data_IF_140730294751
#
_entry.id   IF_140730294751
#
_cell.length_a   1.000
_cell.length_b   1.000
_cell.length_c   1.000
_cell.angle_alpha   90.00
_cell.angle_beta   90.00
_cell.angle_gamma   90.00
#
_symmetry.space_group_name_H-M   'P 1'
#
loop_
_entity.id
_entity.type
_entity.pdbx_description
1 polymer ?
#
# COMPACT_ATOMS: atom_id res chain seq x y z
N UNK A 1 15.59 7.06 42.01
CA UNK A 1 14.89 5.79 40.90
C UNK A 1 14.92 6.69 39.67
N UNK A 2 15.71 5.85 38.68
CA UNK A 2 16.48 6.21 37.49
C UNK A 2 14.64 5.71 36.52
N UNK A 3 13.49 6.99 36.01
CA UNK A 3 12.80 6.40 35.23
C UNK A 3 13.62 6.49 33.78
N UNK A 4 12.97 4.97 33.51
CA UNK A 4 13.17 4.87 31.78
C UNK A 4 13.26 6.26 30.42
N UNK A 5 14.25 6.06 30.18
CA UNK A 5 14.13 6.92 28.56
C UNK A 5 13.39 6.52 27.42
N UNK A 6 12.74 5.11 27.63
CA UNK A 6 11.56 4.86 26.86
C UNK A 6 10.24 5.74 27.24
N UNK A 7 10.15 6.47 28.66
CA UNK A 7 9.12 6.60 28.64
C UNK A 7 8.80 8.11 28.66
N UNK A 8 9.93 8.84 28.21
CA UNK A 8 10.24 10.35 28.49
C UNK A 8 8.89 10.99 26.91
N UNK A 9 8.46 9.85 25.71
CA UNK A 9 7.54 10.70 24.56
C UNK A 9 6.57 10.41 25.70
N UNK A 10 5.97 9.26 26.92
CA UNK A 10 4.43 9.32 27.13
C UNK A 10 4.49 10.55 28.13
N UNK A 11 5.39 10.91 28.76
CA UNK A 11 5.36 12.44 29.78
C UNK A 11 5.43 13.11 29.18
N UNK A 12 6.40 13.49 27.72
CA UNK A 12 6.06 14.48 26.84
C UNK A 12 4.59 15.09 26.24
N UNK A 13 3.97 14.03 26.12
CA UNK A 13 2.38 13.56 25.54
C UNK A 13 1.15 14.25 26.66
N UNK A 14 1.44 13.42 27.89
CA UNK A 14 0.68 13.91 29.19
C UNK A 14 1.05 15.55 29.29
N UNK A 15 1.86 15.99 29.30
CA UNK A 15 2.05 17.27 29.69
C UNK A 15 1.20 18.13 28.88
N UNK A 16 1.69 17.67 27.53
CA UNK A 16 0.77 18.53 26.53
C UNK A 16 -0.40 18.60 26.02
N UNK A 17 -0.93 16.86 26.56
CA UNK A 17 -2.41 16.88 26.04
C UNK A 17 -2.80 16.33 27.11
N UNK A 18 -2.56 16.26 28.85
CA UNK A 18 -3.73 15.99 29.96
C UNK A 18 -4.97 17.01 30.31
N UNK A 19 -4.69 18.23 29.73
CA UNK A 19 -5.81 19.21 29.66
C UNK A 19 -6.99 19.45 28.67
N UNK A 20 -6.24 19.09 27.62
CA UNK A 20 -6.80 19.36 26.48
C UNK A 20 -7.89 17.99 25.44
N UNK A 21 -7.30 16.63 26.00
CA UNK A 21 -7.63 15.80 25.22
C UNK A 21 -9.05 14.53 26.34
N UNK A 22 -9.52 15.49 26.18
CA UNK A 22 -10.70 14.14 27.25
C UNK A 22 -11.93 13.38 26.12
N UNK A 23 -12.08 12.44 26.16
CA UNK A 23 -13.21 11.62 26.08
C UNK A 23 -14.11 12.28 25.87
N UNK A 24 -15.31 13.11 25.11
CA UNK A 24 -16.39 13.68 25.27
C UNK A 24 -17.47 12.33 25.00
N UNK A 25 -18.15 12.19 26.10
CA UNK A 25 -18.82 11.20 26.66
C UNK A 25 -20.46 11.29 25.57
N UNK A 26 -19.94 12.16 24.90
CA UNK A 26 -21.35 12.71 23.77
C UNK A 26 -21.65 11.17 22.96
N UNK A 27 -22.99 11.15 22.93
CA UNK A 27 -23.82 9.94 21.65
C UNK A 27 -23.64 10.30 20.37
N UNK A 28 -22.44 10.72 19.96
CA UNK A 28 -22.42 11.16 18.50
C UNK A 28 -22.41 9.93 17.71
N UNK A 29 -23.58 9.88 16.60
CA UNK A 29 -23.53 8.58 15.56
C UNK A 29 -22.44 8.41 15.19
N UNK A 30 -21.73 7.27 15.00
CA UNK A 30 -21.02 6.69 13.97
C UNK A 30 -20.67 7.26 12.86
N UNK A 31 -19.48 7.82 12.14
CA UNK A 31 -19.58 8.62 11.23
C UNK A 31 -19.79 7.31 9.88
N UNK A 32 -19.01 6.31 10.25
CA UNK A 32 -19.17 5.07 9.58
C UNK A 32 -18.44 3.86 9.58
N UNK A 33 -18.69 2.82 9.43
CA UNK A 33 -18.54 1.99 9.49
C UNK A 33 -17.28 1.20 8.97
N UNK A 34 -16.15 0.32 9.58
CA UNK A 34 -15.46 0.05 8.97
C UNK A 34 -15.13 -1.74 9.18
N UNK A 35 -15.43 -2.29 8.13
CA UNK A 35 -14.92 -3.46 8.37
C UNK A 35 -13.39 -4.17 7.96
N UNK A 36 -13.00 -4.96 8.82
CA UNK A 36 -11.59 -5.35 8.80
C UNK A 36 -11.58 -7.07 8.98
N UNK A 37 -10.66 -7.63 8.16
CA UNK A 37 -10.08 -8.92 8.31
C UNK A 37 -8.97 -9.27 7.61
N UNK A 38 -7.94 -10.33 8.59
CA UNK A 38 -6.63 -10.04 8.40
C UNK A 38 -6.45 -12.23 7.85
N UNK A 39 -6.17 -11.90 6.76
CA UNK A 39 -5.37 -13.98 5.85
C UNK A 39 -3.73 -13.94 6.90
N UNK A 40 -3.73 -14.83 5.98
CA UNK A 40 -1.91 -15.37 5.84
C UNK A 40 -1.55 -14.84 5.05
N UNK A 41 -2.37 -14.37 4.02
CA UNK A 41 -1.78 -13.65 2.55
C UNK A 41 -1.79 -12.55 2.23
N UNK A 42 -3.27 -11.80 2.89
CA UNK A 42 -3.34 -10.26 3.05
C UNK A 42 -4.48 -9.48 3.82
N UNK A 43 -4.69 -8.77 2.99
CA UNK A 43 -5.67 -7.40 4.72
C UNK A 43 -7.01 -7.44 3.99
N UNK A 44 -7.92 -7.28 4.33
CA UNK A 44 -8.81 -6.54 3.56
C UNK A 44 -9.60 -5.63 4.11
N UNK A 45 -10.16 -4.66 3.90
CA UNK A 45 -10.96 -3.77 4.69
C UNK A 45 -12.18 -3.22 3.80
N UNK A 46 -13.62 -2.79 4.63
CA UNK A 46 -14.71 -2.32 3.88
C UNK A 46 -15.13 -1.75 4.49
N UNK A 47 -15.54 -0.37 3.61
CA UNK A 47 -16.41 0.43 4.29
C UNK A 47 -17.79 1.53 3.09
N UNK A 48 -18.91 1.26 3.75
CA UNK A 48 -19.89 1.77 2.79
C UNK A 48 -19.82 1.30 1.32
N UNK A 49 -19.68 0.14 0.88
CA UNK A 49 -19.93 -0.15 -0.02
C UNK A 49 -18.70 -0.26 -0.94
N UNK A 50 -17.51 0.43 -0.24
CA UNK A 50 -16.06 0.56 -1.32
C UNK A 50 -15.29 -0.89 -0.55
N UNK A 51 -14.32 -1.42 -0.89
CA UNK A 51 -13.03 -2.12 -0.49
C UNK A 51 -11.83 -1.68 -0.64
N UNK A 52 -11.23 -2.49 -0.13
CA UNK A 52 -9.72 -1.72 -0.01
C UNK A 52 -8.80 -3.44 0.76
N UNK A 53 -7.94 -3.60 -0.11
CA UNK A 53 -7.45 -4.88 0.43
C UNK A 53 -5.50 -5.31 -0.31
N UNK A 54 -4.55 -5.75 0.17
CA UNK A 54 -3.77 -5.91 -0.63
C UNK A 54 -2.92 -6.98 0.08
N UNK A 55 -1.69 -7.57 -0.58
CA UNK A 55 -0.90 -8.26 0.17
C UNK A 55 0.28 -8.21 1.37
N UNK A 56 0.23 -9.18 1.88
CA UNK A 56 0.93 -8.57 3.39
C UNK A 56 2.75 -8.91 2.51
N UNK A 57 3.75 -8.13 3.27
CA UNK A 57 5.30 -7.71 3.08
C UNK A 57 5.32 -9.35 3.69
N UNK A 58 6.64 -9.49 2.58
CA UNK A 58 7.53 -10.95 2.81
C UNK A 58 7.30 -10.76 4.55
N UNK A 59 7.74 -9.91 5.11
CA UNK A 59 8.02 -9.53 6.56
C UNK A 59 6.80 -9.99 6.92
N UNK A 60 5.95 -9.47 7.05
CA UNK A 60 4.24 -9.51 7.58
C UNK A 60 3.96 -10.66 7.74
N UNK A 61 4.20 -11.64 6.54
CA UNK A 61 3.81 -12.96 6.39
C UNK A 61 3.99 -13.74 7.82
N UNK A 62 5.06 -13.64 8.88
CA UNK A 62 5.57 -13.98 9.93
C UNK A 62 5.08 -13.55 10.70
N UNK A 63 3.96 -12.46 10.75
CA UNK A 63 3.71 -12.31 12.21
C UNK A 63 2.21 -13.21 12.82
N UNK A 64 2.18 -13.19 13.99
CA UNK A 64 0.54 -13.41 14.52
C UNK A 64 -0.51 -13.33 13.98
N UNK A 65 -1.53 -14.48 13.81
CA UNK A 65 -2.76 -13.61 13.15
C UNK A 65 -2.99 -12.51 14.44
N UNK A 66 -3.43 -12.40 15.52
CA UNK A 66 -4.00 -11.15 16.29
C UNK A 66 -3.19 -9.96 16.03
N UNK A 67 -1.75 -9.79 15.38
CA UNK A 67 -1.28 -8.78 15.06
C UNK A 67 -1.45 -8.36 13.40
N UNK A 68 -2.03 -8.97 12.69
CA UNK A 68 -2.01 -8.75 11.31
C UNK A 68 -3.79 -8.51 10.80
N UNK A 69 -4.52 -9.03 12.27
CA UNK A 69 -5.86 -8.61 12.55
C UNK A 69 -5.48 -6.88 13.13
N UNK A 70 -5.07 -6.45 14.06
CA UNK A 70 -4.19 -5.08 14.36
C UNK A 70 -4.13 -4.19 12.87
N UNK A 71 -3.41 -4.63 12.44
CA UNK A 71 -2.54 -3.94 10.88
C UNK A 71 -3.75 -4.17 10.12
N UNK A 72 -4.39 -4.85 9.84
CA UNK A 72 -6.14 -5.20 8.98
C UNK A 72 -7.02 -3.72 9.47
N UNK A 73 -7.32 -3.68 10.89
CA UNK A 73 -7.44 -2.95 11.35
C UNK A 73 -7.15 -1.46 10.62
N UNK A 74 -5.80 -1.20 11.37
CA UNK A 74 -4.86 0.04 10.52
C UNK A 74 -5.12 0.42 9.48
N UNK A 75 -5.28 -0.51 8.24
CA UNK A 75 -5.17 -0.46 7.42
C UNK A 75 -6.32 -0.07 6.63
N UNK A 76 -7.53 -0.41 7.26
CA UNK A 76 -8.77 0.17 7.04
C UNK A 76 -9.11 1.43 7.53
N UNK A 77 -8.50 1.66 8.70
CA UNK A 77 -8.84 3.22 9.07
C UNK A 77 -7.72 4.06 8.00
N UNK A 78 -6.13 3.80 7.76
CA UNK A 78 -5.95 4.87 6.58
C UNK A 78 -6.37 4.86 5.18
N UNK A 79 -6.98 3.64 4.64
CA UNK A 79 -7.81 3.75 3.64
C UNK A 79 -8.81 4.58 3.36
N UNK A 80 -9.78 4.46 4.58
CA UNK A 80 -10.96 5.31 5.05
C UNK A 80 -11.44 6.46 5.36
N UNK A 81 -10.31 6.46 6.61
CA UNK A 81 -10.41 7.70 7.57
C UNK A 81 -8.92 8.54 7.12
N UNK A 82 -8.68 8.45 5.95
CA UNK A 82 -7.02 9.57 6.24
C UNK A 82 -7.69 11.07 5.95
N UNK A 83 -8.88 11.19 5.67
CA UNK A 83 -9.28 12.47 5.17
C UNK A 83 -10.14 12.97 6.54
N UNK A 84 -10.74 12.02 7.03
CA UNK A 84 -11.96 12.43 8.45
C UNK A 84 -11.15 12.94 9.34
N UNK A 85 -11.93 13.93 10.38
CA UNK A 85 -11.42 14.24 11.39
C UNK A 85 -12.80 14.66 12.18
N UNK A 86 -12.77 14.55 13.76
CA UNK A 86 -13.53 15.22 14.92
C UNK A 86 -14.87 14.40 14.51
N UNK A 87 -14.85 13.48 14.37
CA UNK A 87 -15.93 12.19 14.35
C UNK A 87 -15.40 11.04 15.32
N UNK A 88 -16.59 10.14 15.46
CA UNK A 88 -16.30 8.54 16.03
C UNK A 88 -16.68 7.37 14.80
N UNK A 89 -15.64 6.27 14.49
CA UNK A 89 -15.98 5.37 13.53
C UNK A 89 -16.29 4.02 14.54
N UNK A 90 -16.64 3.52 14.38
CA UNK A 90 -17.34 1.91 14.60
C UNK A 90 -16.24 1.12 13.93
N UNK A 91 -15.67 -0.15 14.22
CA UNK A 91 -14.57 -0.93 13.92
C UNK A 91 -15.69 -2.04 14.37
N UNK A 92 -15.71 -3.05 13.23
CA UNK A 92 -16.17 -4.38 12.74
C UNK A 92 -15.14 -5.59 13.19
N UNK A 93 -14.65 -6.32 13.70
CA UNK A 93 -13.79 -7.19 13.88
C UNK A 93 -14.45 -8.07 14.30
N UNK A 94 -13.51 -9.08 14.23
CA UNK A 94 -13.65 -10.93 14.61
C UNK A 94 -12.89 -11.36 15.51
N UNK A 95 -11.79 -11.10 15.52
CA UNK A 95 -10.63 -11.67 16.53
C UNK A 95 -10.95 -10.07 17.79
N UNK A 96 -11.16 -11.30 18.67
CA UNK A 96 -11.46 -10.66 20.25
C UNK A 96 -10.01 -10.04 21.11
N UNK A 97 -8.96 -10.53 20.55
CA UNK A 97 -7.76 -9.84 21.14
C UNK A 97 -7.74 -8.59 20.34
N UNK A 98 -7.74 -8.29 19.02
CA UNK A 98 -7.81 -7.18 18.38
C UNK A 98 -8.60 -5.97 18.90
N UNK A 99 -9.89 -6.36 19.23
CA UNK A 99 -10.53 -5.82 20.18
C UNK A 99 -10.49 -5.22 21.37
N UNK A 100 -10.23 -6.38 22.13
CA UNK A 100 -9.68 -5.73 23.10
C UNK A 100 -8.44 -4.91 23.65
N UNK A 101 -7.29 -4.94 22.52
CA UNK A 101 -6.66 -4.01 22.47
C UNK A 101 -6.84 -2.83 21.74
N UNK A 102 -7.90 -2.33 20.60
CA UNK A 102 -8.16 -1.20 20.11
C UNK A 102 -9.03 -0.65 21.02
N UNK A 103 -10.30 -1.49 22.43
CA UNK A 103 -10.86 -0.36 23.13
C UNK A 103 -10.01 -0.40 24.24
N UNK A 104 -8.74 -0.94 24.64
CA UNK A 104 -8.05 -0.66 25.98
C UNK A 104 -6.77 0.71 25.82
N UNK A 105 -6.68 0.72 24.54
CA UNK A 105 -5.45 1.41 24.21
C UNK A 105 -4.41 0.91 24.19
N UNK A 106 -4.31 -0.21 23.85
CA UNK A 106 -3.25 -1.28 23.96
C UNK A 106 -3.18 -2.72 25.02
N UNK A 107 -1.98 -2.92 25.60
CA UNK A 107 -2.45 -4.03 26.35
C UNK A 107 -0.71 -4.27 27.07
N UNK A 108 -0.68 -4.70 27.99
CA UNK A 108 0.40 -5.25 28.95
C UNK A 108 1.21 -5.96 28.78
N UNK A 109 0.66 -7.31 27.92
CA UNK A 109 0.95 -9.05 27.83
C UNK A 109 2.18 -9.04 26.70
N UNK A 110 2.05 -8.53 25.49
CA UNK A 110 2.36 -8.25 24.09
C UNK A 110 2.88 -6.95 23.77
N UNK A 111 4.46 -6.90 23.23
CA UNK A 111 4.44 -5.34 23.71
C UNK A 111 4.15 -5.23 22.25
N UNK A 112 4.48 -5.88 21.04
CA UNK A 112 3.92 -5.88 19.69
C UNK A 112 2.72 -5.52 19.14
N UNK A 113 1.51 -6.33 20.00
CA UNK A 113 0.59 -5.63 19.47
C UNK A 113 -0.53 -4.51 20.85
N UNK A 114 0.96 -4.31 21.90
CA UNK A 114 0.39 -2.88 22.13
C UNK A 114 0.97 -1.52 21.53
N UNK A 115 2.15 -2.09 20.40
CA UNK A 115 2.63 -1.09 19.83
C UNK A 115 1.96 -0.67 18.48
N UNK A 116 1.13 -1.86 17.66
CA UNK A 116 0.26 -1.60 17.27
C UNK A 116 -1.11 -1.27 17.31
N UNK A 117 -1.58 -1.36 18.39
CA UNK A 117 -2.66 -0.50 19.15
C UNK A 117 -2.37 0.93 19.12
N UNK A 118 -1.10 1.21 19.35
CA UNK A 118 -0.59 2.33 19.73
C UNK A 118 -0.83 3.14 18.68
N UNK A 119 0.20 2.61 17.72
CA UNK A 119 -0.36 3.46 16.18
C UNK A 119 -1.38 3.90 15.15
N UNK A 120 -2.22 2.73 15.53
CA UNK A 120 -3.94 2.96 15.79
C UNK A 120 -4.75 4.07 16.16
N UNK A 121 -4.35 4.17 17.81
CA UNK A 121 -4.71 5.18 18.28
C UNK A 121 -4.24 7.03 17.76
N UNK A 122 -2.61 6.76 17.68
CA UNK A 122 -1.76 7.93 17.44
C UNK A 122 -2.54 8.26 16.31
N UNK A 123 -2.46 7.73 15.09
CA UNK A 123 -3.40 8.02 13.84
C UNK A 123 -4.72 8.45 14.08
N UNK A 124 -5.63 8.07 14.82
CA UNK A 124 -6.64 8.48 15.14
C UNK A 124 -6.77 10.04 15.83
N UNK A 125 -5.93 10.01 17.07
CA UNK A 125 -5.22 10.95 17.99
C UNK A 125 -5.37 12.46 17.39
N UNK A 126 -4.17 12.06 16.33
CA UNK A 126 -4.24 13.40 15.05
C UNK A 126 -4.88 14.00 14.22
N UNK A 127 -6.11 13.31 14.00
CA UNK A 127 -7.37 13.57 13.36
C UNK A 127 -8.92 13.75 14.44
N UNK A 128 -8.53 13.66 15.60
CA UNK A 128 -9.37 13.72 16.53
C UNK A 128 -10.80 12.84 16.18
N UNK A 129 -10.30 11.75 15.86
CA UNK A 129 -10.73 10.33 15.71
C UNK A 129 -11.43 9.95 16.90
N UNK A 130 -12.58 9.25 17.26
CA UNK A 130 -12.76 8.28 18.53
C UNK A 130 -13.01 6.92 17.33
N UNK A 131 -12.21 5.68 18.06
CA UNK A 131 -13.04 4.34 17.81
C UNK A 131 -13.21 3.49 18.60
N UNK A 132 -14.43 2.87 18.11
CA UNK A 132 -14.95 1.85 19.26
C UNK A 132 -14.77 0.61 18.57
N UNK A 133 -14.33 -0.44 18.69
CA UNK A 133 -14.13 -2.30 18.50
C UNK A 133 -15.47 -2.92 18.86
N UNK A 134 -16.16 -3.61 17.46
CA UNK A 134 -16.88 -3.94 17.87
C UNK A 134 -16.82 -5.54 17.51
N UNK A 135 -17.30 -6.67 18.40
CA UNK A 135 -17.71 -8.10 17.67
C UNK A 135 -18.35 -8.37 16.42
N UNK A 136 -18.35 -8.91 15.30
CA UNK A 136 -19.09 -9.05 14.35
C UNK A 136 -18.50 -10.86 13.97
N UNK A 137 -19.27 -11.99 13.90
CA UNK A 137 -19.41 -13.00 13.49
C UNK A 137 -18.57 -13.50 12.33
N UNK A 138 -17.74 -13.81 12.08
CA UNK A 138 -16.79 -14.35 10.99
C UNK A 138 -17.76 -14.47 9.50
N UNK A 139 -18.92 -15.26 9.90
CA UNK A 139 -19.93 -15.49 8.73
C UNK A 139 -20.84 -14.20 7.83
N UNK A 140 -20.94 -13.12 9.26
CA UNK A 140 -20.99 -11.98 8.33
C UNK A 140 -20.17 -11.54 8.11
N UNK A 141 -18.87 -11.55 8.42
CA UNK A 141 -17.71 -10.38 8.22
C UNK A 141 -17.26 -11.29 6.79
N UNK A 142 -17.97 -11.98 5.78
CA UNK A 142 -17.78 -12.14 4.80
C UNK A 142 -17.49 -11.25 3.46
N UNK A 143 -17.46 -10.49 3.40
CA UNK A 143 -16.56 -8.96 2.14
C UNK A 143 -15.01 -8.90 2.61
N UNK A 144 -15.01 -8.32 4.18
CA UNK A 144 -13.93 -8.41 4.34
C UNK A 144 -12.28 -9.50 4.48
N UNK A 145 -13.27 -10.88 4.73
CA UNK A 145 -12.61 -12.03 4.72
C UNK A 145 -12.35 -12.37 3.10
N UNK A 146 -13.27 -12.06 2.52
CA UNK A 146 -12.99 -12.30 0.98
C UNK A 146 -11.75 -11.39 0.47
N UNK A 147 -12.08 -9.75 0.91
CA UNK A 147 -11.05 -9.36 0.51
C UNK A 147 -9.83 -9.86 0.66
N UNK A 148 -9.63 -9.87 2.17
CA UNK A 148 -7.86 -10.65 2.72
C UNK A 148 -7.55 -11.49 2.36
N UNK A 149 -8.37 -12.59 1.21
CA UNK A 149 -8.01 -13.23 0.36
C UNK A 149 -7.78 -13.31 -1.01
N UNK A 150 -8.06 -12.06 -1.78
CA UNK A 150 -8.08 -11.90 -2.88
C UNK A 150 -6.43 -11.38 -3.30
N UNK A 151 -6.10 -12.12 -3.14
CA UNK A 151 -4.82 -11.86 -4.20
C UNK A 151 -4.83 -11.79 -5.70
N UNK A 152 -4.57 -10.78 -6.33
CA UNK A 152 -4.88 -10.55 -7.99
C UNK A 152 -3.31 -10.24 -8.72
N UNK A 153 -3.04 -11.78 -8.84
CA UNK A 153 -1.96 -12.20 -9.51
C UNK A 153 -0.90 -11.33 -10.39
N UNK A 154 -1.91 -10.90 -11.50
CA UNK A 154 -0.91 -9.96 -12.43
C UNK A 154 -0.96 -8.76 -12.09
N UNK A 155 -1.04 -8.11 -11.42
CA UNK A 155 -0.58 -6.69 -10.85
C UNK A 155 0.42 -6.80 -9.32
N UNK A 156 0.48 -8.04 -9.19
CA UNK A 156 1.55 -7.89 -7.85
C UNK A 156 2.84 -8.72 -8.30
N UNK A 157 3.14 -9.06 -9.58
CA UNK A 157 4.80 -9.31 -9.78
C UNK A 157 5.53 -7.87 -9.95
N UNK A 158 6.38 -7.99 -8.84
CA UNK A 158 7.27 -6.88 -8.98
C UNK A 158 8.84 -7.57 -9.33
N UNK A 159 9.49 -6.32 -10.33
CA UNK A 159 10.86 -6.66 -10.78
C UNK A 159 11.46 -6.87 -9.57
N UNK A 160 12.56 -7.82 -9.81
CA UNK A 160 14.01 -7.90 -8.67
C UNK A 160 14.17 -6.82 -8.08
N UNK A 161 14.86 -6.56 -6.88
CA UNK A 161 15.34 -5.31 -6.67
C UNK A 161 16.71 -5.53 -6.99
N UNK A 162 17.49 -6.43 -7.67
CA UNK A 162 18.62 -6.59 -8.01
C UNK A 162 18.82 -6.09 -9.72
N UNK A 163 17.59 -6.11 -10.29
CA UNK A 163 17.41 -5.67 -11.34
C UNK A 163 16.74 -4.52 -11.53
N UNK A 164 15.96 -3.57 -10.79
CA UNK A 164 15.84 -2.48 -10.29
C UNK A 164 17.04 -1.62 -9.92
N UNK A 165 17.96 -2.16 -9.34
CA UNK A 165 19.22 -1.76 -8.58
C UNK A 165 20.03 -1.00 -9.89
N UNK A 166 20.18 -2.49 -11.66
CA UNK A 166 20.54 -2.31 -12.30
C UNK A 166 19.95 -0.77 -13.11
N UNK A 167 18.84 -0.69 -12.89
CA UNK A 167 17.82 0.44 -13.77
C UNK A 167 18.32 1.99 -13.09
N UNK A 168 18.46 1.63 -12.03
CA UNK A 168 18.90 3.16 -11.30
C UNK A 168 20.15 4.07 -11.26
N UNK A 169 20.79 2.40 -10.98
CA UNK A 169 22.45 3.21 -11.50
C UNK A 169 22.81 4.23 -13.19
N UNK A 170 21.73 3.35 -13.75
CA UNK A 170 21.97 3.82 -15.36
C UNK A 170 20.92 5.41 -15.28
N UNK A 171 20.16 5.03 -14.60
CA UNK A 171 18.87 6.13 -14.99
C UNK A 171 18.29 7.43 -13.61
N UNK A 172 19.45 7.62 -12.56
CA UNK A 172 18.87 8.17 -11.24
C UNK A 172 17.97 7.22 -10.51
N UNK A 173 17.36 7.36 -9.18
CA UNK A 173 16.09 6.83 -8.41
C UNK A 173 15.40 7.82 -8.95
N UNK A 174 14.38 7.23 -9.35
CA UNK A 174 12.99 7.63 -9.48
C UNK A 174 12.24 8.38 -8.07
N UNK A 175 11.59 9.34 -8.29
CA UNK A 175 10.66 10.22 -6.93
C UNK A 175 9.74 9.07 -6.70
N UNK A 176 8.80 8.72 -7.48
CA UNK A 176 7.90 7.98 -7.41
C UNK A 176 7.28 6.69 -8.37
N UNK A 177 6.87 5.52 -7.69
CA UNK A 177 6.53 4.50 -8.56
C UNK A 177 5.10 4.20 -9.05
N UNK A 178 5.12 3.81 -9.74
CA UNK A 178 3.68 3.90 -10.52
C UNK A 178 2.95 2.69 -10.81
N UNK A 179 1.74 2.32 -10.56
CA UNK A 179 0.65 1.00 -10.47
C UNK A 179 1.28 -0.11 -9.61
N UNK A 180 2.22 0.40 -8.36
CA UNK A 180 2.36 -0.31 -7.27
C UNK A 180 1.97 -0.45 -6.16
N UNK A 181 1.80 -1.47 -5.40
CA UNK A 181 1.08 -1.40 -3.81
C UNK A 181 2.35 -1.66 -3.23
N UNK A 182 1.76 -1.29 -2.00
CA UNK A 182 2.82 -1.48 -0.54
C UNK A 182 3.99 -2.45 -0.31
N UNK A 183 3.11 -3.76 -1.08
CA UNK A 183 4.07 -5.21 -0.93
C UNK A 183 4.97 -5.37 -1.97
N UNK A 184 5.09 -4.05 -3.06
CA UNK A 184 5.55 -4.27 -4.36
C UNK A 184 6.46 -2.98 -4.97
N UNK A 185 6.33 -1.65 -4.56
CA UNK A 185 6.50 -0.51 -4.49
C UNK A 185 8.44 -0.48 -4.60
N UNK A 186 9.12 0.45 -5.23
CA UNK A 186 10.17 0.28 -5.97
C UNK A 186 10.59 1.80 -5.26
N UNK A 187 10.36 2.56 -4.91
CA UNK A 187 10.09 4.08 -4.28
C UNK A 187 9.20 4.12 -3.03
N UNK A 188 10.28 5.32 -2.31
CA UNK A 188 9.33 5.35 -1.23
C UNK A 188 7.93 5.96 -1.29
N UNK A 189 7.61 6.73 -2.39
CA UNK A 189 6.05 7.18 -2.63
C UNK A 189 5.70 6.36 -3.90
N UNK A 190 4.16 5.66 -4.47
CA UNK A 190 4.00 5.11 -5.02
C UNK A 190 2.32 5.54 -5.24
N UNK A 191 1.90 4.74 -6.17
CA UNK A 191 0.45 4.97 -6.74
C UNK A 191 -0.78 3.90 -7.31
N UNK A 192 -1.12 3.35 -6.44
CA UNK A 192 -1.74 1.78 -6.43
C UNK A 192 -3.03 2.03 -7.23
N UNK A 193 -3.49 1.02 -8.44
CA UNK A 193 -4.48 0.85 -8.84
C UNK A 193 -5.77 0.84 -8.24
N UNK A 194 -5.99 0.56 -6.30
CA UNK A 194 -7.02 0.42 -5.80
C UNK A 194 -6.31 0.82 -4.32
N UNK A 195 -7.73 1.29 -3.41
CA UNK A 195 -7.10 1.89 -1.95
C UNK A 195 -6.00 1.14 -1.50
N UNK A 196 -4.60 1.60 -0.97
CA UNK A 196 -3.59 1.21 -0.89
C UNK A 196 -3.73 2.14 0.76
N UNK A 197 -2.80 1.75 2.02
CA UNK A 197 -3.32 2.46 3.18
C UNK A 197 -2.34 3.71 3.18
N UNK A 198 -0.76 3.43 1.93
CA UNK A 198 0.14 3.89 2.09
C UNK A 198 -0.07 4.79 1.17
N UNK A 199 -0.69 4.92 -0.15
CA UNK A 199 -0.64 5.14 -1.08
C UNK A 199 -1.13 6.39 -1.80
N UNK A 200 -0.10 7.55 -2.32
CA UNK A 200 -0.04 9.03 -2.45
C UNK A 200 -1.64 9.32 -3.49
N UNK A 201 -2.29 8.14 -4.48
CA UNK A 201 -2.98 8.72 -5.26
C UNK A 201 -3.65 6.80 -5.58
N UNK A 202 -5.08 7.15 -5.72
CA UNK A 202 -5.66 6.02 -6.23
C UNK A 202 -5.97 6.26 -8.17
N UNK A 203 -5.36 4.76 -8.52
CA UNK A 203 -5.15 5.24 -10.18
C UNK A 203 -4.12 6.28 -10.74
N UNK A 204 -2.74 5.69 -10.95
CA UNK A 204 -2.12 7.05 -11.59
C UNK A 204 -1.94 7.71 -12.91
N UNK A 205 -3.21 7.02 -13.61
CA UNK A 205 -3.80 7.88 -14.83
C UNK A 205 -4.62 9.28 -14.11
N UNK A 206 -4.95 9.39 -13.13
CA UNK A 206 -6.00 10.15 -12.50
C UNK A 206 -5.11 11.97 -12.11
N UNK A 207 -3.47 11.35 -12.08
CA UNK A 207 -2.63 12.63 -11.99
C UNK A 207 -1.84 12.87 -13.12
N UNK A 208 -1.49 14.46 -13.36
CA UNK A 208 -0.28 14.79 -14.22
C UNK A 208 1.12 14.01 -13.62
N UNK A 209 1.63 13.74 -15.13
CA UNK A 209 3.07 13.12 -14.61
C UNK A 209 3.92 14.02 -15.27
N UNK A 210 3.42 15.26 -15.94
CA UNK A 210 4.67 16.39 -16.21
C UNK A 210 6.01 16.63 -15.53
N UNK A 211 5.47 16.95 -14.04
CA UNK A 211 6.40 17.50 -13.23
C UNK A 211 6.91 16.25 -12.13
N UNK A 212 7.03 14.33 -12.41
CA UNK A 212 7.63 13.75 -11.59
C UNK A 212 8.61 13.02 -12.97
N UNK A 213 9.59 12.73 -12.17
CA UNK A 213 10.57 11.40 -12.58
C UNK A 213 10.28 10.13 -11.99
N UNK A 214 9.22 9.50 -12.62
CA UNK A 214 8.70 8.39 -12.42
C UNK A 214 8.82 7.07 -12.33
N UNK A 215 8.99 5.94 -12.21
CA UNK A 215 9.23 4.29 -12.72
C UNK A 215 7.99 3.90 -12.60
N UNK A 216 7.49 3.03 -14.07
CA UNK A 216 6.13 2.06 -14.05
C UNK A 216 6.82 1.17 -14.76
N UNK A 217 6.00 0.26 -13.69
CA UNK A 217 5.78 -1.41 -14.36
C UNK A 217 4.61 -1.99 -14.17
N UNK A 218 3.39 -1.65 -15.45
CA UNK A 218 2.66 -1.04 -15.76
C UNK A 218 2.12 -2.81 -15.72
N UNK A 219 0.78 -3.20 -15.80
CA UNK A 219 0.05 -4.54 -16.48
C UNK A 219 0.15 -4.22 -17.45
N UNK A 220 0.35 -6.03 -17.94
CA UNK A 220 1.30 -5.44 -19.78
C UNK A 220 0.05 -5.50 -20.37
N UNK A 221 -1.48 -5.20 -20.47
CA UNK A 221 -2.87 -4.71 -20.97
C UNK A 221 -2.78 -3.49 -21.14
N UNK A 222 -2.15 -2.38 -20.37
CA UNK A 222 -2.24 -1.14 -20.47
C UNK A 222 -0.87 -0.41 -20.99
N UNK A 223 0.14 -0.98 -20.85
CA UNK A 223 1.52 -0.18 -21.63
C UNK A 223 1.01 0.67 -22.87
N UNK A 224 0.31 0.91 -23.46
CA UNK A 224 -0.23 1.43 -24.59
C UNK A 224 -1.06 2.86 -24.05
N UNK A 225 -1.57 2.37 -23.02
CA UNK A 225 -2.07 3.70 -22.25
C UNK A 225 -1.09 4.36 -21.67
N UNK A 226 0.12 4.01 -20.73
CA UNK A 226 0.97 4.43 -20.06
C UNK A 226 1.57 5.16 -21.31
N UNK A 227 2.28 4.65 -22.32
CA UNK A 227 3.09 5.29 -23.55
C UNK A 227 2.43 6.77 -23.81
N UNK A 228 0.68 6.39 -24.33
CA UNK A 228 0.22 8.01 -24.44
C UNK A 228 0.07 8.71 -23.73
N UNK A 229 -0.08 8.47 -22.15
CA UNK A 229 -0.45 9.03 -21.20
C UNK A 229 1.51 9.80 -21.30
N UNK A 230 2.11 9.21 -21.01
CA UNK A 230 3.73 9.79 -21.32
C UNK A 230 3.46 10.86 -22.14
N UNK A 231 3.17 10.61 -23.55
CA UNK A 231 2.89 11.71 -24.74
C UNK A 231 2.49 12.97 -24.48
N UNK A 232 1.13 12.62 -24.28
CA UNK A 232 -0.43 13.72 -23.65
C UNK A 232 0.61 14.62 -22.24
N UNK A 233 1.10 13.99 -21.44
CA UNK A 233 1.34 14.83 -20.38
C UNK A 233 2.80 15.94 -20.54
N UNK A 234 3.38 15.34 -21.67
CA UNK A 234 5.21 15.57 -21.91
C UNK A 234 5.92 15.26 -20.90
N UNK A 235 5.59 13.94 -20.39
CA UNK A 235 6.58 13.46 -19.00
C UNK A 235 8.05 12.68 -19.60
N UNK A 236 8.31 12.27 -18.41
CA UNK A 236 9.70 11.66 -18.49
C UNK A 236 9.64 10.76 -17.28
N UNK A 237 9.96 9.42 -17.83
CA UNK A 237 10.27 8.28 -16.43
C UNK A 237 10.91 7.34 -17.05
N UNK A 238 11.41 5.94 -16.25
CA UNK A 238 11.31 4.71 -16.73
C UNK A 238 10.41 3.97 -16.88
N UNK A 239 10.21 3.32 -17.39
CA UNK A 239 9.45 2.27 -18.06
C UNK A 239 9.89 0.89 -18.04
N UNK A 240 9.05 0.17 -17.18
CA UNK A 240 9.53 -1.43 -17.92
C UNK A 240 8.16 -2.29 -18.73
N UNK A 241 9.05 -2.80 -19.90
CA UNK A 241 7.84 -3.12 -20.21
C UNK A 241 8.34 -4.90 -20.96
N UNK A 242 7.79 -5.73 -21.31
CA UNK A 242 8.24 -6.86 -21.92
C UNK A 242 8.82 -6.88 -23.92
N UNK A 243 9.84 -7.64 -23.74
CA UNK A 243 10.34 -7.40 -25.19
C UNK A 243 9.35 -8.07 -26.36
N UNK A 244 8.68 -7.22 -26.60
CA UNK A 244 7.89 -8.12 -27.33
C UNK A 244 7.68 -6.46 -29.08
N UNK A 245 8.58 -7.24 -29.87
CA UNK A 245 8.60 -5.84 -31.00
C UNK A 245 7.01 -6.21 -32.04
N UNK A 246 6.51 -7.08 -32.01
CA UNK A 246 5.36 -7.56 -32.87
C UNK A 246 4.06 -6.83 -32.22
N UNK A 247 4.34 -6.08 -30.94
CA UNK A 247 3.08 -5.84 -29.80
C UNK A 247 2.38 -4.24 -30.44
N UNK A 248 1.35 -3.94 -30.82
CA UNK A 248 1.17 -2.77 -31.88
C UNK A 248 1.73 -1.37 -30.99
N UNK A 249 2.12 -1.22 -29.72
CA UNK A 249 2.41 -0.17 -28.83
C UNK A 249 3.96 -0.06 -29.09
N UNK A 250 4.76 -0.99 -29.60
CA UNK A 250 6.42 -1.19 -29.07
C UNK A 250 6.83 -0.10 -30.35
N UNK A 251 6.11 0.10 -31.16
CA UNK A 251 6.74 1.52 -32.33
C UNK A 251 6.83 3.20 -31.10
N UNK A 252 5.51 3.19 -30.71
CA UNK A 252 5.25 4.48 -29.74
C UNK A 252 6.75 4.13 -28.41
N UNK A 253 6.71 3.00 -28.12
CA UNK A 253 7.79 2.54 -27.10
C UNK A 253 9.18 3.34 -27.78
N UNK A 254 9.43 3.22 -29.28
CA UNK A 254 10.68 3.12 -29.61
C UNK A 254 10.89 4.84 -30.28
N UNK A 255 9.48 5.17 -30.50
CA UNK A 255 9.49 6.69 -30.72
C UNK A 255 9.89 7.65 -29.03
N UNK A 256 9.85 6.96 -28.25
CA UNK A 256 9.82 7.62 -26.61
C UNK A 256 11.33 7.60 -25.93
N UNK A 257 12.38 6.62 -26.83
CA UNK A 257 13.46 6.54 -26.48
C UNK A 257 14.36 8.10 -26.26
N UNK A 258 14.60 7.99 -24.66
CA UNK A 258 15.69 9.27 -24.25
C UNK A 258 16.93 8.51 -24.19
N UNK A 259 17.23 7.51 -24.38
CA UNK A 259 18.27 6.61 -24.14
C UNK A 259 18.39 4.82 -24.37
N UNK A 260 19.60 4.49 -24.67
CA UNK A 260 19.70 2.87 -25.22
C UNK A 260 18.75 2.28 -24.15
N UNK A 261 18.05 1.74 -24.28
CA UNK A 261 17.41 0.78 -23.05
C UNK A 261 18.34 -0.56 -23.11
N UNK A 262 17.93 -1.15 -21.61
CA UNK A 262 18.79 -2.43 -21.02
C UNK A 262 17.44 -3.36 -20.94
N UNK A 263 18.03 -4.44 -21.24
CA UNK A 263 17.78 -5.76 -22.14
C UNK A 263 17.93 -6.66 -20.43
N UNK A 264 16.51 -6.93 -20.38
CA UNK A 264 16.56 -7.66 -19.00
C UNK A 264 16.31 -9.43 -19.15
N UNK A 265 17.40 -9.92 -19.17
CA UNK A 265 17.21 -11.53 -20.25
C UNK A 265 15.95 -12.54 -19.03
N UNK A 266 15.83 -13.37 -19.38
CA UNK A 266 14.91 -14.51 -18.39
C UNK A 266 15.41 -14.92 -17.02
N UNK A 267 15.37 -14.84 -16.03
CA UNK A 267 15.53 -15.38 -14.81
C UNK A 267 14.31 -15.60 -13.87
N UNK A 268 14.66 -16.70 -13.22
CA UNK A 268 13.57 -17.26 -12.23
C UNK A 268 13.31 -16.10 -11.33
N UNK A 269 14.17 -15.21 -11.03
CA UNK A 269 14.19 -14.37 -10.31
C UNK A 269 13.80 -12.84 -10.27
N UNK A 270 13.60 -13.12 -12.40
CA UNK A 270 13.76 -11.58 -12.56
C UNK A 270 12.17 -10.69 -12.05
N UNK A 271 11.21 -11.47 -12.13
CA UNK A 271 9.92 -11.14 -11.44
C UNK A 271 9.05 -11.97 -10.67
N UNK A 272 8.80 -11.41 -9.45
CA UNK A 272 8.28 -12.09 -8.07
C UNK A 272 6.79 -11.94 -7.65
N UNK A 273 5.99 -12.53 -7.43
CA UNK A 273 4.49 -12.56 -6.62
C UNK A 273 4.86 -12.23 -6.15
N UNK A 274 3.60 -11.48 -4.76
CA UNK A 274 3.76 -11.46 -3.39
C UNK A 274 4.25 -12.72 -2.84
N UNK A 275 3.53 -13.77 -3.38
CA UNK A 275 4.22 -15.10 -2.51
C UNK A 275 5.54 -15.31 -2.57
N UNK A 276 6.48 -14.72 -3.35
CA UNK A 276 7.75 -15.20 -4.00
C UNK A 276 7.72 -16.73 -4.92
N UNK A 277 6.46 -16.68 -5.40
CA UNK A 277 6.58 -17.41 -6.84
C UNK A 277 6.97 -16.39 -7.77
N UNK A 278 7.86 -17.49 -9.12
CA UNK A 278 8.24 -17.00 -9.95
C UNK A 278 7.70 -16.65 -11.16
N UNK A 279 7.02 -15.83 -11.90
CA UNK A 279 6.34 -15.39 -12.79
C UNK A 279 6.24 -16.61 -14.26
N UNK A 280 4.84 -17.12 -14.51
CA UNK A 280 4.87 -18.49 -15.06
C UNK A 280 5.86 -18.33 -16.42
N UNK A 281 6.07 -17.45 -17.00
CA UNK A 281 7.19 -17.18 -18.16
C UNK A 281 8.15 -16.80 -17.92
N UNK A 282 9.11 -17.33 -16.44
CA UNK A 282 10.55 -16.70 -16.06
C UNK A 282 11.58 -17.46 -17.22
N UNK A 283 11.29 -18.48 -17.86
CA UNK A 283 12.34 -18.77 -18.96
C UNK A 283 12.16 -18.57 -19.99
N UNK A 284 11.09 -17.67 -20.45
CA UNK A 284 11.28 -17.42 -21.91
C UNK A 284 10.86 -15.54 -21.71
N UNK A 285 10.40 -14.98 -20.73
CA UNK A 285 10.10 -13.67 -20.46
C UNK A 285 11.38 -12.78 -20.70
N UNK A 286 11.43 -11.95 -21.55
CA UNK A 286 12.52 -10.84 -21.80
C UNK A 286 11.84 -9.68 -21.26
N UNK A 287 12.10 -8.89 -20.52
CA UNK A 287 12.33 -7.10 -20.44
C UNK A 287 12.80 -6.44 -20.60
N UNK A 288 12.61 -5.01 -20.96
CA UNK A 288 13.07 -3.89 -21.11
C UNK A 288 13.10 -3.01 -20.54
N UNK A 289 13.82 -2.09 -20.02
CA UNK A 289 13.66 -1.38 -18.76
C UNK A 289 14.60 0.26 -20.22
N UNK A 290 13.29 1.36 -20.52
CA UNK A 290 13.92 2.15 -20.95
C UNK A 290 13.13 3.72 -20.18
N UNK A 291 14.58 4.70 -20.22
CA UNK A 291 14.43 6.32 -20.19
C UNK A 291 13.40 6.72 -21.23
N UNK A 292 12.15 7.46 -20.72
CA UNK A 292 10.88 7.34 -21.96
C UNK A 292 10.73 8.72 -21.71
N UNK A 293 10.84 9.86 -22.85
CA UNK A 293 10.59 10.91 -22.89
C UNK A 293 9.75 11.95 -23.52
N UNK A 294 9.06 12.89 -23.20
CA UNK A 294 7.81 13.43 -24.25
C UNK A 294 8.48 14.96 -24.27
N UNK A 295 9.06 15.60 -23.40
CA UNK A 295 9.75 16.96 -23.15
C UNK A 295 9.74 17.57 -24.49
N UNK A 296 10.73 17.06 -25.44
CA UNK A 296 10.86 17.58 -26.48
C UNK A 296 10.20 16.86 -27.72
N UNK A 297 8.84 16.53 -27.48
CA UNK A 297 7.93 16.08 -28.50
C UNK A 297 7.05 17.29 -28.85
#
# INVERSE_FOLDING_TARGET
MNLSHALEPDFKWWGENILSRVKNVDYTPYAKVIFSDASLTGWGAVCNGKKANGAWTSEEKNFHINLLELKAVFFGLKCFATKDKNCSILLRVDNTTAISYINKMGGTRFAHLHSAAREIWQFCEERNIWIFASYISSSNNFEADEESRRVEPETEYSLSDSSFEVIIKRWNRPEIDLFASRSNAKCNRYISWKRDPSSEAIDAFTLSWANLFFYAFPPFSIILKVLRKIKRDKAEGIVVVPDWPNQPWFPLFNSLLSSKPIVLKPNYNLLTSSNRNSHPMWNSLFLVAAKLSAKHC
#
